data_IF_564956552955
#
_entry.id   IF_564956552955
#
_cell.length_a   1.000
_cell.length_b   1.000
_cell.length_c   1.000
_cell.angle_alpha   90.00
_cell.angle_beta   90.00
_cell.angle_gamma   90.00
#
_symmetry.space_group_name_H-M   'P 1'
#
loop_
_entity.id
_entity.type
_entity.pdbx_description
1 polymer ?
#
# COMPACT_ATOMS: atom_id res chain seq x y z
N UNK A 1 13.13 5.51 18.97
CA UNK A 1 11.75 5.18 18.48
C UNK A 1 11.57 3.37 18.32
N UNK A 2 10.38 3.02 18.14
CA UNK A 2 10.12 1.85 18.12
C UNK A 2 10.70 1.35 16.34
N UNK A 3 10.35 1.90 15.58
CA UNK A 3 11.42 1.86 14.47
C UNK A 3 12.98 1.43 14.33
N UNK A 4 13.58 2.75 15.64
CA UNK A 4 14.79 2.00 15.37
C UNK A 4 15.35 0.57 16.08
N UNK A 5 14.54 0.88 17.13
CA UNK A 5 14.62 -0.01 17.73
C UNK A 5 14.48 -2.34 17.04
N UNK A 6 13.47 -1.70 16.38
CA UNK A 6 13.14 -3.57 15.62
C UNK A 6 13.89 -3.39 14.33
N UNK A 7 14.60 -2.22 13.83
CA UNK A 7 15.27 -2.33 12.29
C UNK A 7 16.57 -2.55 13.11
N UNK A 8 17.46 -1.78 14.44
CA UNK A 8 18.74 -3.10 14.77
C UNK A 8 17.97 -4.48 15.50
N UNK A 9 17.05 -5.08 15.64
CA UNK A 9 16.74 -6.11 15.86
C UNK A 9 16.78 -7.14 14.80
N UNK A 10 15.90 -6.76 13.89
CA UNK A 10 15.90 -7.35 12.47
C UNK A 10 17.39 -7.65 11.92
N UNK A 11 18.33 -6.42 11.94
CA UNK A 11 19.95 -5.97 11.09
C UNK A 11 20.58 -7.11 12.33
N UNK A 12 20.75 -7.27 13.29
CA UNK A 12 21.23 -8.43 14.23
C UNK A 12 20.63 -9.76 14.08
N UNK A 13 19.10 -10.22 13.78
CA UNK A 13 19.00 -11.38 13.30
C UNK A 13 19.55 -11.82 12.33
N UNK A 14 19.31 -11.11 11.13
CA UNK A 14 20.22 -11.14 9.81
C UNK A 14 21.47 -11.62 9.96
N UNK A 15 22.28 -10.71 10.64
CA UNK A 15 23.60 -10.60 11.02
C UNK A 15 23.96 -12.24 11.59
N UNK A 16 23.29 -12.95 12.39
CA UNK A 16 23.54 -13.86 13.17
C UNK A 16 22.66 -15.13 12.66
N UNK A 17 22.03 -14.69 11.02
CA UNK A 17 21.41 -15.94 10.54
C UNK A 17 23.03 -16.83 9.66
N UNK A 18 22.46 -18.29 9.46
CA UNK A 18 23.57 -18.91 9.20
C UNK A 18 23.03 -19.43 7.56
N UNK A 19 21.26 -18.89 7.22
CA UNK A 19 21.01 -19.48 5.88
C UNK A 19 20.19 -18.28 5.46
N UNK A 20 19.83 -18.28 4.42
CA UNK A 20 18.39 -17.44 3.80
C UNK A 20 18.15 -18.30 2.67
N UNK A 21 17.08 -18.86 2.44
CA UNK A 21 16.33 -19.49 1.73
C UNK A 21 14.99 -19.14 1.15
N UNK A 22 15.30 -19.01 0.09
CA UNK A 22 14.12 -18.16 -0.79
C UNK A 22 13.18 -19.23 -1.21
N UNK A 23 11.90 -19.05 -0.70
CA UNK A 23 10.87 -19.45 -1.01
C UNK A 23 9.52 -19.30 -2.42
N UNK A 24 9.62 -20.32 -3.02
CA UNK A 24 8.16 -20.17 -4.02
C UNK A 24 6.96 -19.90 -3.20
N UNK A 25 5.74 -19.86 -4.10
CA UNK A 25 4.47 -19.64 -3.52
C UNK A 25 3.72 -20.93 -2.73
N UNK A 26 4.74 -22.08 -3.22
CA UNK A 26 4.11 -23.56 -3.33
C UNK A 26 4.57 -23.97 -1.46
N UNK A 27 6.14 -23.39 -1.02
CA UNK A 27 6.74 -23.78 -0.21
C UNK A 27 6.61 -22.98 0.98
N UNK A 28 5.97 -21.57 1.10
CA UNK A 28 5.22 -20.70 1.74
C UNK A 28 3.31 -21.26 2.28
N UNK A 29 3.89 -22.14 3.23
CA UNK A 29 2.70 -22.89 4.12
C UNK A 29 2.28 -23.07 5.25
N UNK A 30 1.33 -22.82 5.54
CA UNK A 30 1.01 -23.39 7.40
C UNK A 30 1.77 -24.28 8.17
N UNK A 31 2.48 -25.49 6.93
CA UNK A 31 3.66 -26.50 7.84
C UNK A 31 4.67 -25.68 8.05
N UNK A 32 5.27 -24.93 7.19
CA UNK A 32 6.25 -24.14 7.42
C UNK A 32 6.33 -23.13 8.34
N UNK A 33 5.27 -22.27 8.64
CA UNK A 33 5.11 -21.43 9.59
C UNK A 33 5.28 -22.12 10.94
N UNK A 34 4.27 -23.39 11.12
CA UNK A 34 4.44 -24.21 12.35
C UNK A 34 5.45 -24.59 12.62
N UNK A 35 6.61 -24.78 12.09
CA UNK A 35 8.19 -25.12 11.76
C UNK A 35 8.96 -23.98 12.01
N UNK A 36 8.48 -22.90 12.23
CA UNK A 36 9.27 -21.77 12.32
C UNK A 36 8.70 -21.45 13.94
N UNK A 37 7.38 -21.51 14.27
CA UNK A 37 6.96 -21.39 15.45
C UNK A 37 7.44 -22.40 16.68
N UNK A 38 7.69 -24.06 16.35
CA UNK A 38 8.09 -24.80 16.72
C UNK A 38 9.62 -24.26 17.80
N UNK A 39 10.52 -23.64 16.50
CA UNK A 39 11.78 -23.26 16.44
C UNK A 39 11.79 -22.28 17.62
N UNK A 40 10.90 -20.80 17.36
CA UNK A 40 11.05 -20.07 18.66
C UNK A 40 10.57 -20.57 19.80
N UNK A 41 9.96 -20.93 19.89
CA UNK A 41 9.66 -21.97 21.47
C UNK A 41 10.28 -23.05 21.86
N UNK A 42 11.15 -23.85 21.17
CA UNK A 42 12.48 -24.41 21.60
C UNK A 42 13.34 -23.97 22.02
N UNK A 43 13.70 -23.04 21.23
CA UNK A 43 14.83 -21.64 21.60
C UNK A 43 14.36 -21.11 22.73
N UNK A 44 13.65 -20.84 23.12
CA UNK A 44 13.19 -20.12 24.53
C UNK A 44 13.17 -20.88 25.87
N UNK A 45 13.24 -21.93 25.54
CA UNK A 45 12.90 -23.20 26.51
C UNK A 45 14.18 -23.92 26.80
N UNK A 46 15.23 -23.95 26.03
CA UNK A 46 16.00 -23.98 25.71
C UNK A 46 16.96 -23.31 26.84
N UNK A 47 16.95 -21.50 26.58
CA UNK A 47 17.17 -20.71 27.23
C UNK A 47 17.29 -20.72 28.65
N UNK A 48 15.59 -20.69 29.14
CA UNK A 48 15.50 -21.02 30.14
C UNK A 48 15.67 -22.21 31.20
N UNK A 49 15.90 -23.15 30.41
CA UNK A 49 16.38 -24.47 30.68
C UNK A 49 17.77 -24.48 31.31
N UNK A 50 19.18 -23.43 29.95
CA UNK A 50 20.09 -23.57 30.32
C UNK A 50 20.87 -22.58 31.11
N UNK A 51 19.84 -21.73 31.72
CA UNK A 51 20.43 -20.92 33.11
C UNK A 51 21.03 -21.24 34.34
N UNK A 52 20.98 -22.66 34.57
CA UNK A 52 20.89 -23.26 36.04
C UNK A 52 22.36 -24.03 35.80
N UNK A 53 22.89 -24.36 34.11
CA UNK A 53 23.81 -25.13 34.04
C UNK A 53 25.03 -24.64 33.84
N UNK A 54 26.50 -24.86 34.92
CA UNK A 54 27.50 -24.19 34.16
C UNK A 54 28.48 -25.50 33.45
N UNK A 55 28.91 -24.40 32.60
CA UNK A 55 30.19 -25.29 31.40
C UNK A 55 29.49 -26.47 30.90
N UNK A 56 29.01 -26.60 29.56
CA UNK A 56 29.34 -27.29 28.96
C UNK A 56 29.21 -26.34 26.86
N UNK A 57 30.01 -26.25 26.69
CA UNK A 57 30.13 -25.75 25.47
C UNK A 57 28.69 -26.66 24.43
N UNK A 58 27.80 -26.20 23.76
CA UNK A 58 26.53 -25.82 23.53
C UNK A 58 26.90 -26.05 21.84
N UNK A 59 27.36 -27.40 21.81
CA UNK A 59 27.80 -28.09 20.55
C UNK A 59 26.44 -28.30 19.90
N UNK A 60 25.77 -27.17 19.32
CA UNK A 60 24.64 -27.23 18.05
C UNK A 60 24.79 -25.97 17.23
N UNK A 61 25.43 -25.27 16.88
CA UNK A 61 25.03 -23.72 16.11
C UNK A 61 23.67 -24.24 15.34
N UNK A 62 22.78 -23.92 16.16
CA UNK A 62 21.67 -24.20 15.33
C UNK A 62 21.38 -23.43 14.36
N UNK A 63 21.56 -23.63 13.40
CA UNK A 63 21.42 -22.71 11.92
C UNK A 63 20.22 -22.37 12.02
N UNK A 64 20.50 -20.78 12.54
CA UNK A 64 19.19 -19.61 12.23
C UNK A 64 18.71 -19.47 10.76
N UNK A 65 17.84 -19.84 10.57
CA UNK A 65 17.38 -19.71 8.84
C UNK A 65 16.33 -18.35 8.64
N UNK A 66 16.86 -17.98 8.08
CA UNK A 66 15.54 -16.41 7.51
C UNK A 66 14.71 -16.92 5.99
N UNK A 67 13.91 -17.11 6.32
CA UNK A 67 12.59 -17.40 5.03
C UNK A 67 12.36 -16.00 4.33
N UNK A 68 12.63 -16.06 3.42
CA UNK A 68 12.32 -14.88 2.16
C UNK A 68 10.97 -15.68 0.93
N UNK A 69 9.80 -14.54 1.05
CA UNK A 69 8.68 -15.39 0.15
C UNK A 69 8.17 -13.53 -0.66
N UNK A 70 8.74 -13.48 -1.71
CA UNK A 70 8.37 -12.14 -2.48
C UNK A 70 9.00 -11.15 -1.67
N UNK A 71 8.31 -10.30 -1.06
CA UNK A 71 8.45 -8.98 -0.92
C UNK A 71 8.30 -9.03 0.90
N UNK A 72 8.68 -10.23 1.50
CA UNK A 72 8.57 -10.52 2.68
C UNK A 72 10.13 -11.42 3.49
N UNK A 73 10.47 -11.13 4.31
CA UNK A 73 11.62 -11.72 5.13
C UNK A 73 11.15 -12.36 6.37
N UNK A 74 11.36 -13.31 6.89
CA UNK A 74 10.72 -14.03 8.03
C UNK A 74 12.21 -14.30 8.64
N UNK A 75 12.34 -14.43 10.04
CA UNK A 75 12.86 -14.67 10.88
C UNK A 75 12.74 -14.90 12.49
N UNK A 76 13.74 -16.12 13.25
CA UNK A 76 13.72 -16.41 14.48
C UNK A 76 14.02 -14.89 15.12
N UNK A 77 12.87 -14.48 15.74
CA UNK A 77 13.68 -13.47 16.87
C UNK A 77 13.77 -13.58 18.31
N UNK A 78 14.64 -13.03 19.03
CA UNK A 78 14.68 -13.64 21.10
C UNK A 78 13.56 -14.49 21.27
N UNK A 79 13.22 -15.14 22.15
CA UNK A 79 12.40 -15.41 23.23
C UNK A 79 11.24 -16.41 21.94
N UNK A 80 10.10 -16.23 22.49
CA UNK A 80 8.60 -16.68 21.85
C UNK A 80 8.50 -16.04 19.76
N UNK A 81 9.39 -14.95 19.75
CA UNK A 81 9.05 -14.42 18.54
C UNK A 81 9.62 -14.47 17.13
N UNK A 82 8.57 -14.05 16.38
CA UNK A 82 8.58 -14.01 15.17
C UNK A 82 8.84 -12.95 14.21
N UNK A 83 10.11 -12.62 13.86
CA UNK A 83 10.36 -11.12 13.05
C UNK A 83 9.62 -11.50 11.24
N UNK A 84 8.78 -10.63 11.25
CA UNK A 84 8.56 -9.89 9.75
C UNK A 84 9.17 -9.16 8.88
N UNK A 85 9.33 -8.75 8.47
CA UNK A 85 10.02 -7.44 7.28
C UNK A 85 9.63 -7.94 6.18
N UNK A 86 8.68 -6.37 5.97
CA UNK A 86 8.03 -6.32 4.55
C UNK A 86 8.95 -5.09 3.53
N UNK A 87 9.35 -5.85 3.00
CA UNK A 87 10.32 -4.83 1.71
C UNK A 87 9.30 -4.42 0.44
N UNK A 88 9.15 -3.44 0.53
CA UNK A 88 8.28 -2.48 -0.61
C UNK A 88 9.28 -2.15 -1.82
N UNK A 89 8.69 -1.64 -2.69
CA UNK A 89 8.99 -1.24 -3.85
C UNK A 89 8.21 -0.32 -5.21
N UNK A 90 9.13 0.09 -5.78
CA UNK A 90 8.06 0.76 -6.77
C UNK A 90 8.64 1.02 -8.21
N UNK A 91 8.23 0.54 -9.01
CA UNK A 91 9.13 0.27 -9.97
C UNK A 91 10.10 -0.13 -10.68
N UNK A 92 10.72 -1.51 -9.53
CA UNK A 92 11.99 -1.98 -8.67
C UNK A 92 12.52 -1.63 -8.11
N UNK A 93 12.46 -0.27 -8.27
CA UNK A 93 13.00 0.74 -6.53
C UNK A 93 12.63 0.38 -5.42
N UNK A 94 13.77 0.27 -4.17
CA UNK A 94 13.36 -0.10 -2.96
C UNK A 94 12.84 1.06 -2.37
N UNK A 95 12.21 0.85 -1.59
CA UNK A 95 10.87 1.92 -0.93
C UNK A 95 11.67 1.57 0.66
N UNK A 96 10.42 2.12 1.27
CA UNK A 96 10.59 1.68 3.15
C UNK A 96 10.57 0.40 3.50
N UNK A 97 11.05 0.17 4.59
CA UNK A 97 11.06 -1.12 4.92
C UNK A 97 9.95 -1.12 6.23
N UNK A 98 8.78 -2.06 6.27
CA UNK A 98 8.13 -2.54 7.59
C UNK A 98 8.54 -3.61 8.39
N UNK A 99 8.21 -3.62 9.67
CA UNK A 99 8.57 -4.70 10.34
C UNK A 99 6.85 -4.43 10.94
N UNK A 100 6.91 -6.40 11.00
CA UNK A 100 5.84 -6.91 12.60
C UNK A 100 6.76 -7.99 13.25
N UNK A 101 6.27 -7.97 14.49
CA UNK A 101 6.78 -8.68 15.41
C UNK A 101 5.49 -10.07 15.78
N UNK A 102 5.65 -11.22 15.74
CA UNK A 102 4.02 -11.72 15.89
C UNK A 102 5.22 -12.72 17.47
N UNK A 103 3.90 -12.59 18.29
CA UNK A 103 4.51 -13.56 19.44
C UNK A 103 3.54 -14.59 19.46
N UNK A 104 3.70 -15.90 20.00
CA UNK A 104 2.86 -16.72 20.79
C UNK A 104 2.99 -17.05 22.61
N UNK A 105 2.47 -17.43 23.30
CA UNK A 105 2.66 -17.28 24.37
C UNK A 105 3.16 -19.02 25.23
N UNK A 106 2.37 -19.89 23.84
CA UNK A 106 2.99 -21.12 23.90
C UNK A 106 2.32 -21.72 22.71
N UNK A 107 2.62 -22.93 22.36
CA UNK A 107 2.61 -23.37 20.84
C UNK A 107 1.14 -23.68 20.57
N UNK A 108 0.31 -24.08 21.39
CA UNK A 108 -1.01 -23.96 21.75
C UNK A 108 -1.88 -22.42 21.58
N UNK A 109 -1.47 -21.52 21.92
CA UNK A 109 -2.11 -20.34 21.81
C UNK A 109 -2.64 -19.81 20.90
N UNK A 110 -2.82 -18.49 20.68
CA UNK A 110 -3.25 -18.05 19.48
C UNK A 110 -1.93 -17.06 19.02
N UNK A 111 -1.61 -17.01 18.14
CA UNK A 111 -0.76 -15.55 17.91
C UNK A 111 -1.04 -14.11 17.67
N UNK A 112 -0.49 -13.31 18.37
CA UNK A 112 -0.76 -12.17 18.17
C UNK A 112 0.26 -11.04 18.06
N UNK A 113 -0.27 -9.57 17.52
CA UNK A 113 0.63 -8.61 16.88
C UNK A 113 1.48 -8.29 17.80
N UNK A 114 2.63 -8.15 18.39
CA UNK A 114 3.20 -7.87 20.01
C UNK A 114 3.79 -6.46 19.33
N UNK A 115 4.48 -6.06 18.26
CA UNK A 115 5.06 -4.64 17.70
C UNK A 115 5.01 -4.46 16.11
N UNK A 116 4.74 -3.44 15.88
CA UNK A 116 5.41 -2.98 14.51
C UNK A 116 5.81 -1.58 13.98
N UNK A 117 5.84 -1.50 12.88
CA UNK A 117 6.06 -0.59 12.03
C UNK A 117 4.89 0.21 11.36
N UNK A 118 3.57 -0.63 11.02
CA UNK A 118 2.78 -0.31 9.98
C UNK A 118 2.19 1.04 10.31
N UNK A 119 1.71 1.71 9.12
CA UNK A 119 1.08 3.02 9.48
C UNK A 119 0.08 2.94 10.45
N UNK A 120 -0.44 3.48 11.33
CA UNK A 120 -1.43 3.87 12.54
C UNK A 120 -2.61 4.11 11.33
N UNK A 121 -2.80 4.51 9.91
CA UNK A 121 -4.04 4.30 9.19
C UNK A 121 -4.34 3.03 7.92
N UNK A 122 -3.39 2.29 8.16
CA UNK A 122 -3.94 1.12 7.81
C UNK A 122 -4.24 0.02 8.57
N UNK A 123 -4.99 -0.90 8.59
CA UNK A 123 -6.39 -1.59 9.45
C UNK A 123 -5.64 -3.48 10.04
N UNK A 124 -4.37 -2.78 10.22
CA UNK A 124 -3.56 -3.88 10.96
C UNK A 124 -4.24 -4.62 12.17
N UNK A 125 -4.75 -3.96 13.14
CA UNK A 125 -5.79 -4.31 14.22
C UNK A 125 -6.96 -5.70 13.41
N UNK A 126 -7.76 -4.80 12.75
CA UNK A 126 -8.87 -5.45 11.84
C UNK A 126 -7.97 -6.59 11.01
N UNK A 127 -7.03 -6.48 10.28
CA UNK A 127 -6.82 -7.42 10.13
C UNK A 127 -6.22 -8.89 10.83
N UNK A 128 -5.67 -8.22 12.26
CA UNK A 128 -5.21 -9.41 13.58
C UNK A 128 -6.57 -10.00 13.77
N UNK A 129 -7.94 -10.15 14.31
CA UNK A 129 -8.91 -10.01 14.51
C UNK A 129 -9.31 -11.23 13.33
N UNK A 130 -9.06 -10.80 12.26
CA UNK A 130 -10.31 -11.56 11.08
C UNK A 130 -9.41 -12.73 10.64
N UNK A 131 -7.68 -12.77 10.29
CA UNK A 131 -7.24 -13.44 9.97
C UNK A 131 -5.58 -14.04 10.38
N UNK A 132 -5.89 -13.17 11.70
CA UNK A 132 -4.34 -14.07 12.54
C UNK A 132 -4.84 -15.25 13.42
N UNK A 133 -6.43 -14.97 14.22
CA UNK A 133 -6.55 -16.56 14.58
C UNK A 133 -6.86 -17.70 13.77
N UNK A 134 -7.30 -17.71 12.35
CA UNK A 134 -7.51 -18.51 11.90
C UNK A 134 -7.36 -18.92 10.51
N UNK A 135 -5.79 -17.84 10.31
CA UNK A 135 -5.12 -18.62 9.18
C UNK A 135 -3.74 -17.06 9.69
N UNK A 136 -2.88 -17.64 10.35
CA UNK A 136 -1.52 -16.46 10.32
C UNK A 136 -0.78 -16.47 8.66
N UNK A 137 -1.03 -17.45 8.29
CA UNK A 137 -0.13 -16.81 7.00
C UNK A 137 -0.59 -15.63 6.11
N UNK A 138 -1.95 -15.95 5.74
CA UNK A 138 -3.09 -15.04 5.33
C UNK A 138 -3.28 -13.63 6.15
N UNK A 139 -2.76 -13.26 7.39
CA UNK A 139 -2.36 -12.66 7.72
C UNK A 139 -1.50 -12.18 7.65
N UNK A 140 -0.24 -12.35 7.20
CA UNK A 140 1.16 -12.08 6.95
C UNK A 140 1.27 -11.97 5.45
N UNK A 141 0.67 -12.46 4.37
CA UNK A 141 0.06 -12.42 3.30
C UNK A 141 -0.15 -10.38 3.05
N UNK A 142 -1.53 -10.84 3.58
CA UNK A 142 -2.45 -9.45 3.55
C UNK A 142 -2.12 -8.22 4.02
N UNK A 143 -1.01 -7.57 4.99
CA UNK A 143 -0.42 -7.05 5.56
C UNK A 143 0.50 -6.84 4.20
N UNK A 144 1.38 -7.87 3.67
CA UNK A 144 2.44 -7.07 2.23
C UNK A 144 1.61 -6.47 1.73
N UNK A 145 0.63 -6.75 1.42
CA UNK A 145 -0.16 -6.59 0.19
C UNK A 145 -0.99 -5.07 0.72
N UNK A 146 -1.30 -4.61 1.76
CA UNK A 146 -1.89 -3.76 2.11
C UNK A 146 -0.54 -2.53 1.65
N UNK A 147 0.58 -2.93 2.32
CA UNK A 147 2.00 -1.58 2.32
C UNK A 147 2.44 -1.57 0.91
N UNK A 148 2.25 -3.28 0.21
CA UNK A 148 2.64 -2.30 -1.11
C UNK A 148 1.61 -1.90 -1.89
N UNK A 149 0.75 -1.84 -1.61
CA UNK A 149 -0.84 -1.39 -2.58
C UNK A 149 -0.83 0.05 -1.91
N UNK A 150 -0.26 0.47 -0.73
CA UNK A 150 -0.25 1.62 -0.35
C UNK A 150 1.19 3.11 -1.04
N UNK A 151 2.37 1.97 -0.66
CA UNK A 151 3.68 2.53 -1.30
C UNK A 151 3.30 2.78 -2.97
N UNK A 152 2.33 1.61 -3.64
CA UNK A 152 2.22 1.83 -4.93
C UNK A 152 1.60 3.10 -5.42
N UNK A 153 0.50 3.48 -4.39
CA UNK A 153 -0.83 4.47 -4.63
C UNK A 153 -0.16 5.45 -4.30
N UNK A 154 1.03 5.84 -3.37
CA UNK A 154 1.72 6.87 -3.04
C UNK A 154 3.02 7.62 -3.83
N UNK A 155 3.49 6.47 -4.39
CA UNK A 155 4.82 7.06 -5.44
C UNK A 155 4.21 7.29 -6.60
N UNK A 156 2.97 6.50 -7.13
CA UNK A 156 1.94 7.41 -8.17
C UNK A 156 1.89 8.53 -8.20
N UNK A 157 1.51 8.99 -7.17
CA UNK A 157 0.99 10.82 -6.68
C UNK A 157 2.44 11.48 -6.28
N UNK A 158 3.41 10.74 -5.94
CA UNK A 158 5.11 11.52 -6.07
C UNK A 158 4.86 11.98 -7.31
N UNK A 159 5.35 10.63 -8.42
CA UNK A 159 5.94 10.55 -9.77
C UNK A 159 4.74 11.90 -10.36
N UNK A 160 3.44 11.42 -10.42
CA UNK A 160 2.19 12.85 -11.04
C UNK A 160 2.83 14.41 -10.82
N UNK A 161 2.78 14.54 -9.43
CA UNK A 161 3.70 15.59 -9.20
C UNK A 161 5.21 16.37 -9.52
N UNK A 162 5.69 14.94 -9.27
CA UNK A 162 7.31 15.05 -10.19
C UNK A 162 7.22 15.74 -11.74
N UNK A 163 6.32 14.66 -12.27
CA UNK A 163 6.66 14.75 -13.84
C UNK A 163 5.42 15.92 -13.93
N UNK A 164 4.23 16.16 -14.00
CA UNK A 164 3.22 17.19 -14.20
C UNK A 164 2.64 18.38 -13.07
N UNK A 165 3.04 18.58 -11.92
CA UNK A 165 3.10 19.78 -10.88
C UNK A 165 2.66 20.71 -11.40
N UNK A 166 3.44 21.17 -12.57
CA UNK A 166 3.19 22.78 -13.20
C UNK A 166 1.69 22.59 -13.55
N UNK A 167 0.88 21.74 -13.99
CA UNK A 167 -0.11 21.70 -14.66
C UNK A 167 -1.33 21.01 -13.67
N UNK A 168 -1.11 20.24 -12.72
CA UNK A 168 -1.73 20.36 -11.71
C UNK A 168 -1.81 21.58 -10.54
N UNK A 169 -3.22 21.66 -10.57
CA UNK A 169 -3.56 22.82 -9.59
C UNK A 169 -3.56 22.53 -7.94
N UNK A 170 -5.02 22.38 -7.25
CA UNK A 170 -4.89 21.64 -5.76
C UNK A 170 -4.93 20.36 -6.23
N UNK A 171 -4.18 19.87 -5.39
CA UNK A 171 -4.03 18.08 -5.20
C UNK A 171 -3.97 17.52 -3.82
N UNK A 172 -5.26 17.03 -3.65
CA UNK A 172 -5.35 16.34 -2.02
C UNK A 172 -5.42 14.98 -1.93
N UNK A 173 -5.28 14.51 -1.20
CA UNK A 173 -4.87 12.70 -0.90
C UNK A 173 -5.03 12.75 0.31
N UNK A 174 -5.78 11.49 1.02
CA UNK A 174 -5.82 10.83 2.53
C UNK A 174 -4.74 10.28 2.49
N UNK A 175 -4.67 9.88 3.73
CA UNK A 175 -3.30 8.77 4.17
C UNK A 175 -3.19 8.00 3.64
N UNK A 176 -4.17 7.04 3.77
CA UNK A 176 -3.97 5.76 2.98
C UNK A 176 -3.76 5.91 1.38
N UNK A 177 -3.86 7.03 0.65
CA UNK A 177 -3.97 7.55 -0.95
C UNK A 177 -5.36 6.47 -0.98
N UNK A 178 -6.05 6.49 -0.35
CA UNK A 178 -7.25 5.46 -0.98
C UNK A 178 -8.71 6.81 -1.34
N UNK A 179 -8.32 7.84 -1.53
CA UNK A 179 -9.26 8.77 -1.87
C UNK A 179 -7.73 10.20 -2.88
N UNK A 180 -8.00 10.44 -3.69
CA UNK A 180 -6.70 11.37 -4.68
C UNK A 180 -8.03 11.98 -4.90
N UNK A 181 -7.81 13.56 -5.05
CA UNK A 181 -8.17 14.66 -5.99
C UNK A 181 -7.39 15.50 -6.13
N UNK A 182 -7.82 15.87 -7.60
CA UNK A 182 -6.69 17.00 -8.37
C UNK A 182 -7.92 17.50 -9.27
N UNK A 183 -7.01 18.94 -9.92
CA UNK A 183 -7.62 19.78 -10.71
C UNK A 183 -6.59 20.19 -11.84
N UNK A 184 -6.96 19.81 -12.97
CA UNK A 184 -6.19 20.55 -14.63
C UNK A 184 -6.87 21.93 -14.52
N UNK A 185 -6.19 22.81 -14.86
CA UNK A 185 -6.81 23.95 -15.03
C UNK A 185 -6.30 24.20 -16.74
N UNK A 186 -7.40 24.75 -17.92
CA UNK A 186 -7.31 24.93 -18.99
C UNK A 186 -7.65 26.20 -19.24
N UNK A 187 -7.34 26.78 -20.63
CA UNK A 187 -7.83 28.31 -20.44
C UNK A 187 -9.03 28.39 -20.71
N UNK A 188 -10.27 26.92 -20.91
CA UNK A 188 -12.08 27.56 -21.13
C UNK A 188 -12.22 26.83 -20.07
N UNK A 189 -11.98 25.53 -19.73
CA UNK A 189 -12.05 24.75 -18.23
C UNK A 189 -11.40 24.67 -17.46
N UNK A 190 -12.51 24.12 -16.38
CA UNK A 190 -11.15 23.65 -15.35
C UNK A 190 -11.83 21.94 -15.05
N UNK A 191 -10.70 20.98 -14.81
CA UNK A 191 -11.45 19.74 -15.01
C UNK A 191 -11.26 19.22 -13.26
N UNK A 192 -12.27 18.38 -12.51
CA UNK A 192 -12.02 18.05 -11.47
C UNK A 192 -12.12 16.32 -11.96
N UNK A 193 -10.81 15.94 -10.89
CA UNK A 193 -10.54 14.60 -10.80
C UNK A 193 -11.04 13.97 -9.93
N UNK A 194 -11.73 13.13 -9.27
CA UNK A 194 -11.75 11.92 -8.05
C UNK A 194 -12.04 11.17 -7.96
N UNK A 195 -10.59 10.03 -7.27
CA UNK A 195 -10.35 8.64 -7.47
C UNK A 195 -10.47 8.03 -5.70
N UNK A 196 -11.13 6.98 -5.57
CA UNK A 196 -11.14 6.32 -4.92
C UNK A 196 -10.72 4.59 -4.88
N UNK A 197 -10.59 4.26 -3.88
CA UNK A 197 -10.02 3.28 -3.59
C UNK A 197 -10.57 2.27 -2.60
N UNK A 198 -11.43 1.28 -2.49
CA UNK A 198 -12.52 1.29 -1.52
C UNK A 198 -11.83 -0.25 -0.67
N UNK A 199 -11.01 -0.72 -1.73
CA UNK A 199 -10.16 -1.62 -1.13
C UNK A 199 -8.55 -1.76 -1.35
N UNK A 200 -8.43 -1.24 0.16
CA UNK A 200 -6.91 -0.75 0.04
C UNK A 200 -5.69 -1.83 -0.47
N UNK A 201 -6.11 -3.30 -0.59
CA UNK A 201 -5.34 -3.79 -1.47
C UNK A 201 -5.12 -3.35 -2.92
N UNK A 202 -6.00 -2.82 -3.32
CA UNK A 202 -6.35 -2.22 -5.31
C UNK A 202 -4.89 -1.22 -5.22
N UNK A 203 -4.31 -1.00 -5.93
CA UNK A 203 -3.10 -0.33 -6.44
C UNK A 203 -3.69 0.76 -7.42
N UNK A 204 -5.38 0.06 -8.48
CA UNK A 204 -6.09 1.03 -9.13
C UNK A 204 -7.31 1.45 -8.56
N UNK A 205 -7.67 2.66 -9.05
CA UNK A 205 -9.24 3.09 -8.47
C UNK A 205 -10.24 2.69 -8.95
N UNK A 206 -11.21 2.41 -8.35
CA UNK A 206 -12.25 1.19 -8.76
C UNK A 206 -13.88 2.38 -9.11
N UNK A 207 -13.67 3.51 -7.92
CA UNK A 207 -14.28 4.48 -8.02
C UNK A 207 -13.91 5.63 -8.57
N UNK A 208 -13.85 6.50 -10.43
CA UNK A 208 -13.16 7.64 -10.63
C UNK A 208 -14.42 8.28 -11.16
N UNK A 209 -14.26 9.34 -10.82
CA UNK A 209 -15.29 10.68 -11.73
C UNK A 209 -14.38 12.01 -11.77
N UNK A 210 -14.58 12.23 -13.41
CA UNK A 210 -14.17 13.20 -13.79
C UNK A 210 -14.92 14.18 -14.71
N UNK A 211 -14.75 15.38 -14.16
CA UNK A 211 -15.88 16.48 -14.94
C UNK A 211 -14.91 17.61 -14.69
N UNK A 212 -15.18 18.21 -16.28
CA UNK A 212 -15.29 19.11 -16.68
C UNK A 212 -15.90 20.83 -16.71
N UNK A 213 -15.47 21.40 -16.02
CA UNK A 213 -16.50 22.65 -15.54
C UNK A 213 -15.99 24.02 -16.60
N UNK A 214 -16.98 24.40 -17.29
CA UNK A 214 -16.85 25.53 -18.49
C UNK A 214 -16.61 26.62 -17.59
N UNK A 215 -15.28 27.62 -17.67
CA UNK A 215 -14.64 28.94 -16.92
C UNK A 215 -15.32 29.88 -17.46
N UNK A 216 -16.03 29.72 -18.73
CA UNK A 216 -16.52 30.65 -19.95
C UNK A 216 -17.27 30.87 -20.52
N UNK A 217 -19.14 31.18 -20.20
CA UNK A 217 -19.95 30.97 -20.77
C UNK A 217 -19.79 31.68 -22.11
N UNK A 218 -19.39 31.02 -23.03
CA UNK A 218 -19.72 31.08 -24.57
C UNK A 218 -20.80 31.94 -24.28
N UNK A 219 -20.89 33.27 -24.38
CA UNK A 219 -22.38 33.91 -24.64
C UNK A 219 -23.10 33.38 -26.27
N UNK A 220 -23.93 32.57 -26.27
CA UNK A 220 -24.85 32.48 -26.34
C UNK A 220 -25.84 33.24 -27.20
N UNK A 221 -25.47 34.25 -28.25
CA UNK A 221 -26.52 35.26 -28.32
C UNK A 221 -27.51 34.94 -29.09
N UNK A 222 -28.33 34.77 -28.15
CA UNK A 222 -30.04 34.67 -28.74
C UNK A 222 -30.86 35.15 -28.15
N UNK A 223 -31.72 36.38 -28.80
CA UNK A 223 -32.72 37.42 -28.13
C UNK A 223 -34.05 36.41 -27.32
N UNK A 224 -33.89 36.11 -26.40
CA UNK A 224 -35.01 35.96 -25.57
C UNK A 224 -35.12 36.89 -24.46
N UNK A 225 -36.11 37.63 -24.01
CA UNK A 225 -36.63 38.07 -22.90
C UNK A 225 -36.77 37.46 -21.62
N UNK A 226 -36.17 38.00 -20.39
CA UNK A 226 -36.92 38.16 -19.24
C UNK A 226 -36.40 36.73 -18.79
N UNK A 227 -35.59 37.27 -17.25
CA UNK A 227 -35.98 36.32 -16.01
C UNK A 227 -35.16 35.02 -15.94
N UNK A 228 -33.76 34.60 -15.96
CA UNK A 228 -33.15 33.81 -15.45
C UNK A 228 -32.08 34.10 -13.65
N UNK A 229 -32.53 33.56 -13.06
CA UNK A 229 -31.52 33.50 -11.71
C UNK A 229 -30.13 32.64 -12.66
N UNK A 230 -29.20 32.81 -12.24
CA UNK A 230 -27.52 32.39 -12.75
C UNK A 230 -28.13 31.12 -12.91
N UNK A 231 -27.83 30.22 -14.18
CA UNK A 231 -27.73 28.96 -14.23
C UNK A 231 -26.51 28.53 -13.81
N UNK A 232 -26.03 27.79 -12.71
CA UNK A 232 -24.95 27.66 -12.16
C UNK A 232 -24.39 26.55 -13.37
N UNK A 233 -23.13 26.70 -13.80
CA UNK A 233 -22.52 25.77 -14.93
C UNK A 233 -22.88 24.06 -14.67
N UNK A 234 -23.52 23.37 -15.71
CA UNK A 234 -23.35 21.88 -15.71
C UNK A 234 -21.92 21.11 -16.27
N UNK A 235 -21.57 20.67 -15.13
CA UNK A 235 -20.02 20.12 -15.50
C UNK A 235 -19.89 19.19 -16.88
N UNK A 236 -19.26 18.97 -18.08
CA UNK A 236 -19.59 17.50 -18.42
C UNK A 236 -18.57 16.10 -18.05
N UNK A 237 -19.24 15.35 -17.89
CA UNK A 237 -18.46 14.07 -17.74
C UNK A 237 -17.62 13.51 -18.62
N UNK A 238 -16.10 13.44 -18.30
CA UNK A 238 -14.99 13.05 -19.41
C UNK A 238 -15.00 11.46 -19.17
N UNK A 239 -15.71 10.75 -19.50
CA UNK A 239 -15.73 9.01 -20.01
C UNK A 239 -13.98 8.26 -19.89
N UNK A 240 -13.82 8.75 -21.27
CA UNK A 240 -12.70 8.37 -21.81
C UNK A 240 -11.54 8.61 -20.83
N UNK A 241 -11.09 10.13 -19.86
CA UNK A 241 -10.45 9.63 -18.79
C UNK A 241 -10.73 8.77 -17.57
N UNK A 242 -11.78 8.92 -17.26
CA UNK A 242 -12.54 7.42 -16.16
C UNK A 242 -11.79 6.28 -16.55
N UNK A 243 -11.96 6.17 -17.85
CA UNK A 243 -11.25 5.11 -17.89
C UNK A 243 -10.26 4.33 -18.24
N UNK A 244 -9.37 5.52 -18.49
CA UNK A 244 -7.65 5.38 -18.41
C UNK A 244 -7.70 5.22 -16.96
N UNK A 245 -7.99 6.15 -16.35
CA UNK A 245 -7.86 6.23 -14.98
C UNK A 245 -8.05 4.68 -14.07
N UNK A 246 -9.04 3.67 -14.50
CA UNK A 246 -9.28 2.67 -13.96
C UNK A 246 -8.24 1.49 -14.53
N UNK A 247 -7.38 1.61 -15.65
CA UNK A 247 -6.90 1.09 -16.53
C UNK A 247 -5.48 0.81 -16.31
N UNK A 248 -4.78 2.39 -16.19
CA UNK A 248 -3.48 3.14 -15.86
C UNK A 248 -3.18 3.54 -14.92
N UNK A 249 -1.56 3.20 -14.42
CA UNK A 249 -1.23 4.15 -13.57
C UNK A 249 -1.42 5.51 -13.47
N UNK A 250 -1.80 6.00 -12.33
CA UNK A 250 -1.84 7.63 -12.00
C UNK A 250 -0.93 8.45 -13.07
N UNK A 251 0.30 8.66 -13.34
CA UNK A 251 1.12 8.67 -14.41
C UNK A 251 0.59 8.85 -15.46
N UNK A 252 0.46 7.71 -16.36
CA UNK A 252 -0.15 7.28 -17.52
C UNK A 252 -1.27 7.80 -17.68
N UNK A 253 -2.17 7.38 -17.35
CA UNK A 253 -3.79 8.24 -17.41
C UNK A 253 -3.60 9.62 -17.60
N UNK A 254 -2.88 10.41 -16.22
CA UNK A 254 -2.62 11.57 -16.64
C UNK A 254 -1.89 12.24 -18.07
N UNK A 255 -1.17 11.57 -18.34
CA UNK A 255 -0.83 11.89 -20.01
C UNK A 255 -1.59 11.73 -21.14
N UNK A 256 -2.28 10.34 -20.86
CA UNK A 256 -3.56 10.61 -21.83
C UNK A 256 -4.70 11.17 -21.56
N UNK A 257 -4.96 11.04 -20.66
CA UNK A 257 -6.08 12.69 -20.65
C UNK A 257 -5.89 14.10 -20.54
N UNK A 258 -4.41 14.44 -20.53
CA UNK A 258 -3.86 15.50 -21.46
C UNK A 258 -3.90 15.45 -22.78
N UNK A 259 -3.16 14.83 -23.14
CA UNK A 259 -3.55 14.24 -25.13
C UNK A 259 -4.78 14.64 -25.54
N UNK A 260 -6.02 13.98 -24.95
CA UNK A 260 -7.31 14.10 -25.75
C UNK A 260 -8.10 15.28 -25.14
N UNK A 261 -7.86 15.89 -24.44
CA UNK A 261 -8.93 16.69 -23.59
C UNK A 261 -9.01 17.98 -24.17
N UNK A 262 -8.51 18.56 -25.64
CA UNK A 262 -9.18 19.58 -26.16
C UNK A 262 -9.59 19.09 -27.05
N UNK A 263 -9.84 17.88 -28.03
CA UNK A 263 -11.01 17.27 -28.13
C UNK A 263 -11.95 16.70 -27.77
N UNK A 264 -11.93 16.11 -26.65
CA UNK A 264 -13.09 15.82 -25.75
C UNK A 264 -14.02 17.41 -25.75
N UNK A 265 -12.97 18.51 -25.26
CA UNK A 265 -14.06 19.47 -25.06
C UNK A 265 -14.45 20.14 -25.68
N UNK A 266 -13.78 19.90 -27.22
CA UNK A 266 -14.33 20.51 -28.14
C UNK A 266 -15.67 19.99 -29.25
N UNK A 267 -15.50 18.58 -28.89
CA UNK A 267 -16.59 17.43 -29.13
C UNK A 267 -18.19 17.67 -28.59
N UNK A 268 -18.10 18.21 -27.31
CA UNK A 268 -18.73 18.16 -25.96
C UNK A 268 -19.58 19.97 -25.87
N UNK A 269 -18.44 20.50 -26.64
CA UNK A 269 -19.16 22.40 -26.25
C UNK A 269 -19.52 22.85 -27.63
N UNK A 270 -18.91 22.56 -28.93
CA UNK A 270 -18.85 22.75 -29.91
C UNK A 270 -19.41 21.97 -31.03
N UNK A 271 -19.59 20.80 -30.60
CA UNK A 271 -20.46 19.65 -31.76
C UNK A 271 -22.40 19.30 -31.31
N UNK A 272 -22.88 20.51 -30.18
CA UNK A 272 -24.35 20.56 -30.74
C UNK A 272 -24.66 21.71 -31.29
N UNK A 273 -24.74 21.22 -32.71
CA UNK A 273 -25.34 22.54 -33.09
C UNK A 273 -26.26 21.97 -34.13
#
# INVERSE_FOLDING_TARGET
MIFERLQKEFEAARASQSQEINLDGEQWNDGLLATIREQVHMEADRKTTSGDANDMPTSHFQEKVTYRVGNKVICCLEGTRIGILYETSFAGEPCELYHCVLESKSFLEKMTVLEHTIPFFLPIREVENDLLSSNAMRFIDHIGELLQAYVDRREQVRLVKELYGNQIGELYHSLPYHMIEFVLEDSDCKVTVSLRYPDLVSVLPTRVKVLAWPMHQYKKSHTSSAGAMGSQPIPARLSYAEDALRTMSLPEAYAEIVLNLQQALQQMFQGGS
#
